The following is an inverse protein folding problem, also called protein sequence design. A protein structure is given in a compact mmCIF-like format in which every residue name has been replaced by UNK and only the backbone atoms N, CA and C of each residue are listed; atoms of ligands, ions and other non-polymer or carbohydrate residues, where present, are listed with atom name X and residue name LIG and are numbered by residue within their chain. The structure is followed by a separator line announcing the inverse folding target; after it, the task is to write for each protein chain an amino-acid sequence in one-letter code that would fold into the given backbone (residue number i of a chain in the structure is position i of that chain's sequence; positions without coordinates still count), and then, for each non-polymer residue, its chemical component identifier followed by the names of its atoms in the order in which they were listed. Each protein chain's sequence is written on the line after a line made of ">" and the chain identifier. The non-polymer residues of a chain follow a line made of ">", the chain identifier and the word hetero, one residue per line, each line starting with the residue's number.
data_IF_832563201719
#
_entry.id   IF_832563201719
#
_cell.length_a   1.000
_cell.length_b   1.000
_cell.length_c   1.000
_cell.angle_alpha   90.00
_cell.angle_beta   90.00
_cell.angle_gamma   90.00
#
_symmetry.space_group_name_H-M   'P 1'
#
loop_
_entity.id
_entity.type
_entity.pdbx_description
1 polymer ?
#
# COMPACT_ATOMS: atom_id res chain seq x y z
N UNK A 1 -52.92 2.65 2.78
CA UNK A 1 -51.95 3.46 3.19
C UNK A 1 -50.27 3.04 4.27
N UNK A 2 -51.12 2.88 5.24
CA UNK A 2 -50.37 1.93 6.10
C UNK A 2 -48.78 0.82 5.91
N UNK A 3 -49.63 0.08 5.39
CA UNK A 3 -49.13 -1.62 4.45
C UNK A 3 -48.13 -0.96 4.13
N UNK A 4 -48.25 0.04 2.65
CA UNK A 4 -47.55 0.72 1.74
C UNK A 4 -46.07 1.01 2.25
N UNK A 5 -46.48 1.89 3.38
CA UNK A 5 -45.00 2.51 4.26
C UNK A 5 -44.92 1.38 4.97
N UNK A 6 -44.95 0.45 5.66
CA UNK A 6 -43.81 -0.84 5.73
C UNK A 6 -43.20 -1.39 4.90
N UNK A 7 -43.53 -2.15 3.54
CA UNK A 7 -43.08 -2.20 2.26
C UNK A 7 -41.93 -1.65 2.03
N UNK A 8 -41.93 -0.16 2.24
CA UNK A 8 -40.90 0.45 1.61
C UNK A 8 -39.63 0.42 2.57
N UNK A 9 -40.05 0.56 3.81
CA UNK A 9 -39.13 0.79 5.05
C UNK A 9 -38.37 -0.55 5.25
N UNK A 10 -38.90 -1.51 4.91
CA UNK A 10 -38.20 -3.34 4.80
C UNK A 10 -37.57 -3.04 3.51
N UNK A 11 -37.80 -2.27 2.49
CA UNK A 11 -36.91 -2.23 1.30
C UNK A 11 -35.57 -1.86 1.53
N UNK A 12 -35.89 -0.34 2.43
CA UNK A 12 -34.54 0.46 2.62
C UNK A 12 -33.99 -0.28 3.28
N UNK A 13 -34.46 -0.94 4.42
CA UNK A 13 -33.82 -1.71 5.65
C UNK A 13 -32.98 -2.40 4.69
N UNK A 14 -33.15 -3.39 3.95
CA UNK A 14 -33.01 -4.62 2.91
C UNK A 14 -31.66 -3.76 1.74
N UNK A 15 -31.75 -2.52 1.43
CA UNK A 15 -30.91 -1.93 0.67
C UNK A 15 -29.94 -1.61 1.52
N UNK A 16 -29.81 -1.22 2.74
CA UNK A 16 -28.63 -0.65 3.46
C UNK A 16 -27.85 -2.38 3.86
N UNK A 17 -28.89 -2.95 4.06
CA UNK A 17 -27.99 -4.44 5.01
C UNK A 17 -27.16 -4.87 3.35
N UNK A 18 -27.57 -5.07 2.38
CA UNK A 18 -27.25 -5.87 1.30
C UNK A 18 -25.83 -4.65 0.64
N UNK A 19 -25.71 -3.44 1.33
CA UNK A 19 -24.73 -2.42 1.22
C UNK A 19 -23.70 -2.55 2.15
N UNK A 20 -24.04 -3.16 2.84
CA UNK A 20 -22.89 -3.66 3.92
C UNK A 20 -22.17 -5.05 3.88
N UNK A 21 -22.32 -5.57 2.80
CA UNK A 21 -21.36 -6.78 1.70
C UNK A 21 -20.10 -6.35 1.65
N UNK A 22 -19.00 -6.03 2.47
CA UNK A 22 -17.59 -6.20 2.19
C UNK A 22 -16.91 -6.39 2.96
N UNK A 23 -17.02 -6.89 3.84
CA UNK A 23 -15.53 -7.94 4.42
C UNK A 23 -16.25 -9.32 4.93
N UNK A 24 -15.13 -10.12 4.61
CA UNK A 24 -16.24 -11.61 4.10
C UNK A 24 -14.51 -12.27 5.97
N UNK A 25 -14.31 -11.32 6.07
CA UNK A 25 -13.62 -11.59 7.12
C UNK A 25 -13.95 -11.57 8.89
N UNK A 26 -14.23 -12.85 9.50
CA UNK A 26 -14.74 -12.61 10.90
C UNK A 26 -13.86 -11.59 11.69
N UNK A 27 -14.73 -11.38 13.11
CA UNK A 27 -13.91 -10.57 13.63
C UNK A 27 -12.64 -10.45 14.44
N UNK A 28 -12.47 -12.10 14.95
CA UNK A 28 -11.18 -12.89 15.51
C UNK A 28 -9.99 -13.17 14.46
N UNK A 29 -10.57 -12.64 13.01
CA UNK A 29 -9.24 -12.70 12.08
C UNK A 29 -9.07 -11.35 11.71
N UNK A 30 -9.64 -10.37 12.23
CA UNK A 30 -9.43 -8.96 11.77
C UNK A 30 -8.05 -8.64 12.96
N UNK A 31 -6.78 -8.49 12.03
CA UNK A 31 -5.51 -7.27 12.61
C UNK A 31 -6.18 -6.16 13.25
N UNK A 32 -6.18 -6.17 14.40
CA UNK A 32 -6.95 -4.99 15.25
C UNK A 32 -5.62 -4.38 14.56
N UNK A 33 -5.87 -3.11 13.75
CA UNK A 33 -4.42 -2.07 13.49
C UNK A 33 -4.73 -1.35 14.71
N UNK A 34 -3.85 -1.45 15.74
CA UNK A 34 -3.06 -0.89 16.96
C UNK A 34 -2.54 0.44 17.04
N UNK A 35 -2.25 1.08 15.80
CA UNK A 35 -1.15 2.10 15.63
C UNK A 35 -2.71 3.09 15.36
N UNK A 36 -2.10 3.93 15.66
CA UNK A 36 -3.16 5.66 16.31
C UNK A 36 -2.73 6.19 14.99
N UNK A 37 -3.52 6.98 14.35
CA UNK A 37 -3.05 8.28 13.05
C UNK A 37 -2.28 8.93 13.31
N UNK A 38 -2.12 9.36 14.50
CA UNK A 38 -0.13 10.40 14.79
C UNK A 38 1.00 9.39 14.81
N UNK A 39 0.65 7.71 15.30
CA UNK A 39 2.09 7.60 15.08
C UNK A 39 2.37 6.77 13.32
N UNK A 40 0.58 6.70 12.62
CA UNK A 40 0.66 6.61 11.12
C UNK A 40 1.63 7.23 10.44
N UNK A 41 0.71 8.99 10.95
CA UNK A 41 1.57 9.90 10.32
C UNK A 41 3.04 10.07 10.60
N UNK A 42 3.56 9.83 11.94
CA UNK A 42 5.09 9.56 12.36
C UNK A 42 5.88 8.56 11.28
N UNK A 43 5.46 7.71 11.24
CA UNK A 43 6.09 6.80 10.33
C UNK A 43 5.73 6.62 8.74
N UNK A 44 4.91 7.17 8.61
CA UNK A 44 5.02 7.57 7.04
C UNK A 44 6.18 8.50 6.76
N UNK A 45 6.19 9.58 7.32
CA UNK A 45 7.49 10.51 7.52
C UNK A 45 8.89 9.91 7.32
N UNK A 46 9.09 9.02 8.56
CA UNK A 46 10.23 8.36 9.00
C UNK A 46 10.33 7.44 7.38
N UNK A 47 9.29 6.42 7.17
CA UNK A 47 9.52 5.57 5.71
C UNK A 47 9.70 6.18 4.31
N UNK A 48 9.71 7.73 4.45
CA UNK A 48 9.55 8.47 3.13
C UNK A 48 11.17 8.66 2.96
N UNK A 49 11.93 8.94 4.31
CA UNK A 49 13.39 9.54 4.46
C UNK A 49 14.10 8.02 3.98
N UNK A 50 13.73 7.01 4.82
CA UNK A 50 13.98 5.79 4.85
C UNK A 50 14.22 5.13 3.37
N UNK A 51 13.00 5.50 2.44
CA UNK A 51 13.17 4.95 1.01
C UNK A 51 13.79 5.62 0.72
N UNK A 52 14.20 7.11 0.31
CA UNK A 52 14.53 7.99 -0.79
C UNK A 52 16.41 7.38 -0.24
N UNK A 53 16.73 7.00 1.32
CA UNK A 53 18.18 6.79 1.66
C UNK A 53 18.51 4.91 0.75
N UNK A 54 17.40 4.33 0.58
CA UNK A 54 17.38 2.91 0.30
C UNK A 54 17.41 2.86 -1.53
N UNK A 55 16.42 4.00 -2.04
CA UNK A 55 17.00 4.00 -3.69
C UNK A 55 18.57 4.79 -4.06
N UNK A 56 18.49 5.77 -3.43
CA UNK A 56 20.34 6.10 -3.23
C UNK A 56 21.29 5.10 -2.93
N UNK A 57 21.06 4.42 -2.06
CA UNK A 57 21.75 3.19 -2.10
C UNK A 57 21.91 2.14 -2.96
N UNK A 58 20.96 1.87 -3.43
CA UNK A 58 20.66 0.64 -4.22
C UNK A 58 21.21 1.49 -5.93
N UNK A 59 20.87 2.78 -5.95
CA UNK A 59 21.46 2.97 -7.08
C UNK A 59 22.66 3.58 -7.40
N UNK A 60 23.71 4.00 -6.09
CA UNK A 60 25.46 3.99 -6.26
C UNK A 60 25.87 2.79 -6.20
N UNK A 61 25.32 1.51 -5.73
CA UNK A 61 26.13 -0.05 -6.04
C UNK A 61 26.19 -0.17 -7.42
N UNK A 62 25.17 0.33 -8.49
CA UNK A 62 25.13 -0.13 -9.86
C UNK A 62 25.64 0.95 -10.87
N UNK A 63 26.99 0.65 -11.27
CA UNK A 63 28.25 1.42 -12.40
C UNK A 63 27.11 1.34 -13.68
N UNK A 64 27.48 2.97 -14.49
CA UNK A 64 26.91 4.20 -14.23
C UNK A 64 25.56 3.53 -15.08
N UNK A 65 23.99 4.07 -14.67
CA UNK A 65 22.90 3.92 -15.60
C UNK A 65 21.69 5.15 -14.62
N UNK A 66 20.74 5.69 -15.24
CA UNK A 66 20.79 6.67 -16.20
C UNK A 66 20.54 7.91 -15.58
N UNK A 67 20.60 8.80 -16.72
CA UNK A 67 19.99 10.62 -15.95
C UNK A 67 18.60 10.30 -15.36
N UNK A 68 18.19 9.14 -14.54
CA UNK A 68 17.12 9.72 -14.02
C UNK A 68 17.71 10.37 -12.67
N UNK A 69 16.66 11.02 -12.26
CA UNK A 69 16.71 12.10 -11.35
C UNK A 69 15.59 11.77 -10.13
N UNK A 70 15.98 11.40 -8.50
CA UNK A 70 14.60 10.81 -8.01
C UNK A 70 14.52 12.45 -7.36
N UNK A 71 13.18 12.71 -7.11
CA UNK A 71 12.37 14.39 -7.48
C UNK A 71 11.23 14.14 -6.03
N UNK A 72 10.65 13.19 -5.80
CA UNK A 72 9.88 12.80 -4.83
C UNK A 72 9.75 11.84 -4.23
N UNK A 73 9.20 11.45 -2.99
CA UNK A 73 8.96 9.74 -2.86
C UNK A 73 7.63 10.53 -1.78
N UNK A 74 6.57 9.21 -2.63
CA UNK A 74 5.26 9.71 -1.38
C UNK A 74 4.86 8.16 -0.90
N UNK A 75 4.53 7.90 0.65
CA UNK A 75 3.89 6.90 0.69
C UNK A 75 2.61 6.25 0.47
N UNK A 76 2.09 5.34 0.27
CA UNK A 76 0.85 5.12 -0.53
C UNK A 76 -0.20 4.44 0.48
N UNK A 77 0.47 3.37 1.12
CA UNK A 77 0.05 2.56 2.25
C UNK A 77 1.13 1.90 2.83
N UNK A 78 0.77 1.89 4.28
CA UNK A 78 1.73 1.24 5.48
C UNK A 78 0.95 -0.04 6.36
N UNK A 79 1.13 -1.13 5.82
CA UNK A 79 0.91 -1.99 6.25
C UNK A 79 1.33 -2.45 7.97
N UNK A 80 0.77 -2.80 9.22
CA UNK A 80 1.76 -3.61 10.59
C UNK A 80 1.22 -4.86 10.63
N UNK A 81 2.38 -5.56 10.64
CA UNK A 81 2.02 -7.21 10.85
C UNK A 81 2.48 -6.89 13.01
N UNK A 82 1.71 -8.10 13.05
CA UNK A 82 1.79 -8.56 14.53
C UNK A 82 3.28 -8.28 15.35
N UNK A 83 4.30 -8.47 14.11
CA UNK A 83 5.27 -8.58 14.79
C UNK A 83 6.92 -7.87 14.30
N UNK A 84 6.43 -6.71 14.37
CA UNK A 84 6.68 -5.41 13.99
C UNK A 84 7.30 -5.36 12.59
N UNK A 85 6.93 -6.19 11.87
CA UNK A 85 7.32 -6.00 10.37
C UNK A 85 6.23 -5.01 9.93
N UNK A 86 6.38 -3.87 8.92
CA UNK A 86 5.92 -3.19 8.33
C UNK A 86 6.02 -3.93 6.50
N UNK A 87 4.86 -3.72 5.84
CA UNK A 87 4.84 -3.51 4.17
C UNK A 87 4.82 -2.21 4.35
N UNK A 88 5.41 -1.23 3.12
CA UNK A 88 5.00 -0.28 2.41
C UNK A 88 4.73 -0.11 1.34
N UNK A 89 3.44 0.40 0.87
CA UNK A 89 3.77 0.65 -0.73
C UNK A 89 4.31 2.30 -0.41
N UNK A 90 5.61 2.46 -2.15
CA UNK A 90 5.13 3.84 -2.27
C UNK A 90 5.89 3.97 -3.84
N UNK A 91 5.16 5.33 -4.03
CA UNK A 91 5.22 6.21 -5.12
C UNK A 91 6.57 6.84 -5.71
N UNK A 92 7.32 6.64 -6.43
CA UNK A 92 8.12 7.15 -6.67
C UNK A 92 8.55 8.49 -7.69
N UNK A 93 8.50 9.74 -7.52
CA UNK A 93 8.50 10.62 -8.55
C UNK A 93 9.87 11.21 -9.17
N UNK A 94 10.19 10.61 -10.53
CA UNK A 94 11.45 10.33 -11.15
C UNK A 94 11.48 11.17 -12.82
N UNK A 95 12.52 12.24 -12.47
CA UNK A 95 12.86 12.78 -13.91
C UNK A 95 13.28 11.66 -15.03
N UNK A 96 13.11 11.02 -15.60
CA UNK A 96 13.58 10.70 -16.74
C UNK A 96 13.66 10.67 -18.13
N UNK A 97 14.54 11.32 -18.22
CA UNK A 97 15.10 12.15 -19.77
C UNK A 97 14.76 11.00 -21.11
N UNK A 98 14.67 10.15 -20.82
CA UNK A 98 14.13 8.77 -21.99
C UNK A 98 12.67 8.44 -21.91
N UNK A 99 12.13 9.36 -21.23
CA UNK A 99 10.10 8.90 -21.35
C UNK A 99 9.98 10.13 -22.41
N UNK A 100 9.87 9.37 -23.44
CA UNK A 100 9.09 10.06 -24.83
C UNK A 100 8.31 10.77 -24.77
N UNK A 101 6.29 9.53 -24.26
CA UNK A 101 5.40 10.37 -24.15
C UNK A 101 4.97 11.51 -23.48
N UNK A 102 5.87 12.48 -22.25
CA UNK A 102 5.86 13.33 -21.50
C UNK A 102 6.64 14.12 -21.34
N UNK A 103 6.22 15.93 -22.21
CA UNK A 103 7.16 16.59 -22.08
C UNK A 103 7.81 17.06 -20.77
N UNK A 104 7.37 17.09 -19.89
CA UNK A 104 8.44 16.60 -18.42
C UNK A 104 9.58 15.86 -17.85
N UNK A 105 9.13 14.70 -19.02
CA UNK A 105 10.28 13.75 -18.80
C UNK A 105 10.01 13.07 -17.11
N UNK A 106 8.78 12.98 -16.65
CA UNK A 106 8.20 12.48 -15.82
C UNK A 106 8.05 11.26 -15.48
N UNK A 107 8.59 10.51 -14.64
CA UNK A 107 8.38 8.93 -14.83
C UNK A 107 7.90 8.26 -13.25
N UNK A 108 6.67 8.31 -12.90
CA UNK A 108 6.44 7.88 -11.54
C UNK A 108 6.59 5.78 -11.82
N UNK A 109 7.45 5.67 -10.18
CA UNK A 109 7.61 3.93 -10.16
C UNK A 109 7.02 3.84 -8.80
N UNK A 110 6.35 2.92 -8.26
CA UNK A 110 5.98 2.38 -7.74
C UNK A 110 6.21 0.98 -7.05
N UNK A 111 6.49 1.04 -6.07
CA UNK A 111 7.42 -0.34 -5.56
C UNK A 111 6.71 -0.60 -3.69
N UNK A 112 6.87 -1.93 -3.32
CA UNK A 112 6.97 -2.13 -2.02
C UNK A 112 8.03 -2.51 -1.61
N UNK A 113 8.09 -2.64 -0.22
CA UNK A 113 9.52 -2.53 0.66
C UNK A 113 8.98 -3.68 1.76
N UNK A 114 9.78 -4.41 2.25
CA UNK A 114 9.53 -4.63 3.91
C UNK A 114 10.47 -4.06 4.50
N UNK A 115 10.02 -3.85 5.70
CA UNK A 115 10.62 -3.52 6.80
C UNK A 115 10.43 -3.74 8.34
N UNK A 116 11.57 -3.17 8.92
CA UNK A 116 10.90 -3.92 10.52
C UNK A 116 11.53 -2.57 11.55
N UNK A 117 10.46 -2.44 12.36
CA UNK A 117 10.29 -1.39 13.32
C UNK A 117 10.69 -1.72 14.60
N UNK A 118 11.96 -1.31 15.20
CA UNK A 118 12.63 -1.84 16.46
C UNK A 118 11.74 -1.19 17.47
N UNK A 119 12.04 -1.52 18.63
CA UNK A 119 11.67 -0.79 19.90
C UNK A 119 11.95 0.68 20.27
N UNK A 120 12.80 1.43 19.36
CA UNK A 120 13.35 2.48 19.36
C UNK A 120 12.88 3.57 18.25
N UNK A 121 11.64 2.93 17.82
CA UNK A 121 10.86 3.15 16.49
C UNK A 121 11.97 3.56 15.42
N UNK A 122 13.20 3.34 14.97
CA UNK A 122 13.91 2.69 14.10
C UNK A 122 13.32 2.02 12.95
N UNK A 123 12.89 2.27 11.86
CA UNK A 123 12.57 1.34 10.76
C UNK A 123 14.18 1.16 9.40
N UNK A 124 13.86 0.11 9.52
CA UNK A 124 15.23 -0.38 8.53
C UNK A 124 14.43 -1.04 7.47
N UNK A 125 14.58 -0.90 6.09
CA UNK A 125 14.19 -2.04 5.13
C UNK A 125 14.84 -3.37 5.71
N UNK A 126 14.11 -4.92 5.04
CA UNK A 126 14.94 -5.76 5.17
C UNK A 126 14.63 -6.35 3.37
N UNK A 127 14.13 -5.92 3.47
CA UNK A 127 13.52 -6.52 1.66
C UNK A 127 12.62 -5.63 0.86
N UNK A 128 12.72 -6.07 -0.33
CA UNK A 128 12.20 -6.19 -1.53
C UNK A 128 11.15 -6.73 -2.56
N UNK A 129 9.97 -6.63 -2.38
CA UNK A 129 8.84 -7.23 -3.19
C UNK A 129 9.54 -6.99 -4.66
N UNK A 130 9.31 -8.10 -5.14
CA UNK A 130 9.82 -8.51 -7.15
C UNK A 130 9.07 -7.08 -7.94
N UNK A 131 7.73 -7.30 -7.57
CA UNK A 131 7.10 -6.71 -8.79
C UNK A 131 7.51 -4.78 -8.57
N UNK A 132 6.95 -3.98 -9.41
CA UNK A 132 7.25 -2.66 -9.66
C UNK A 132 6.20 -2.41 -11.00
N UNK A 133 5.72 -1.32 -10.53
CA UNK A 133 5.00 -0.74 -11.69
C UNK A 133 5.38 1.04 -12.34
N UNK A 134 5.46 0.71 -13.42
CA UNK A 134 5.68 2.41 -14.01
C UNK A 134 4.57 3.00 -15.45
N UNK A 135 4.45 4.47 -14.67
CA UNK A 135 3.53 5.26 -15.48
C UNK A 135 4.35 6.79 -15.59
N UNK A 136 4.15 7.20 -17.06
CA UNK A 136 4.47 8.35 -17.26
C UNK A 136 2.64 9.61 -16.94
N UNK A 137 1.81 8.75 -16.20
CA UNK A 137 0.78 8.97 -16.12
C UNK A 137 0.02 9.26 -14.50
N UNK A 138 -1.18 9.81 -14.61
CA UNK A 138 -1.17 10.61 -13.01
C UNK A 138 -1.33 9.54 -12.03
N UNK A 139 -0.74 10.27 -10.81
CA UNK A 139 -0.14 8.72 -9.49
C UNK A 139 -1.37 7.75 -9.44
N UNK A 140 -3.01 8.40 -9.33
CA UNK A 140 -3.83 7.63 -8.86
C UNK A 140 -3.76 6.38 -9.39
N UNK A 141 -3.83 5.98 -10.60
CA UNK A 141 -3.98 4.74 -11.35
C UNK A 141 -2.96 3.58 -10.80
N UNK A 142 -1.96 4.58 -10.34
CA UNK A 142 -0.59 3.55 -10.19
C UNK A 142 -0.65 2.94 -8.61
N UNK A 143 -1.62 4.08 -7.78
CA UNK A 143 -1.81 3.75 -6.29
C UNK A 143 -2.44 2.29 -6.38
N UNK A 144 -3.57 2.54 -7.50
CA UNK A 144 -4.58 1.22 -7.57
C UNK A 144 -4.16 0.20 -7.97
N UNK A 145 -3.19 -0.02 -8.76
CA UNK A 145 -3.20 -0.99 -9.86
C UNK A 145 -1.63 -1.45 -8.57
N UNK A 146 -0.84 -0.84 -8.15
CA UNK A 146 0.20 -0.91 -6.82
C UNK A 146 -0.25 -1.60 -5.71
N UNK A 147 -1.77 -1.05 -5.34
CA UNK A 147 -2.43 -1.63 -4.01
C UNK A 147 -3.05 -3.40 -4.22
N UNK A 148 -3.77 -3.67 -5.58
CA UNK A 148 -3.83 -4.79 -5.78
C UNK A 148 -2.67 -5.75 -6.28
N UNK A 149 -1.51 -5.38 -7.10
CA UNK A 149 -0.64 -6.45 -7.93
C UNK A 149 0.37 -6.75 -6.54
N UNK A 150 0.49 -5.72 -5.19
CA UNK A 150 0.90 -6.56 -4.16
C UNK A 150 0.27 -6.94 -2.95
N UNK A 151 -0.55 -6.54 -2.64
CA UNK A 151 -1.96 -7.55 -1.83
C UNK A 151 -1.83 -9.01 -2.50
N UNK A 152 -2.22 -9.31 -3.98
CA UNK A 152 -2.43 -10.20 -4.65
C UNK A 152 -1.15 -11.10 -4.43
N UNK A 153 0.55 -10.54 -4.77
CA UNK A 153 1.46 -11.17 -4.09
C UNK A 153 1.55 -11.77 -2.77
N UNK A 154 0.93 -10.84 -1.76
CA UNK A 154 0.91 -11.40 -0.46
C UNK A 154 -0.08 -12.11 -0.06
N UNK A 155 -1.07 -12.82 -1.54
CA UNK A 155 -1.95 -13.54 -0.77
C UNK A 155 -3.43 -13.11 -0.81
N UNK A 156 -4.12 -11.78 -1.22
CA UNK A 156 -4.91 -11.66 -1.06
C UNK A 156 -5.94 -12.07 -2.44
N UNK A 157 -7.24 -12.60 -1.89
CA UNK A 157 -8.16 -12.81 -3.16
C UNK A 157 -9.19 -11.90 -3.21
N UNK A 158 -9.79 -10.89 -3.97
CA UNK A 158 -10.81 -10.21 -4.32
C UNK A 158 -11.96 -10.45 -3.72
N UNK A 159 -13.00 -10.50 -2.74
CA UNK A 159 -13.79 -10.74 -2.34
C UNK A 159 -13.93 -11.81 -1.34
N UNK A 160 -12.32 -12.17 -0.80
CA UNK A 160 -12.17 -13.57 0.30
C UNK A 160 -12.02 -13.03 1.20
N UNK A 161 -10.72 -11.99 1.47
CA UNK A 161 -10.59 -11.23 2.93
C UNK A 161 -10.61 -9.88 2.68
N UNK A 162 -10.82 -8.93 3.89
CA UNK A 162 -10.36 -7.86 3.93
C UNK A 162 -8.80 -7.43 3.56
N UNK A 163 -8.48 -6.36 4.01
CA UNK A 163 -6.83 -6.09 3.81
C UNK A 163 -6.51 -5.77 5.64
N UNK A 164 -7.39 -5.59 6.59
CA UNK A 164 -6.99 -6.42 7.41
C UNK A 164 -7.35 -7.71 8.35
N UNK A 165 -7.35 -8.95 7.10
CA UNK A 165 -7.06 -9.98 8.20
C UNK A 165 -5.47 -10.18 8.04
N UNK A 166 -5.84 -10.77 9.95
CA UNK A 166 -4.57 -11.03 10.22
C UNK A 166 -3.67 -12.68 9.59
N UNK A 167 -4.59 -13.37 9.11
CA UNK A 167 -4.05 -14.41 8.72
C UNK A 167 -3.32 -14.10 7.07
N UNK A 168 -3.59 -13.09 6.40
CA UNK A 168 -2.53 -12.74 5.93
C UNK A 168 -1.41 -11.92 6.18
N UNK A 169 -1.71 -11.62 7.55
CA UNK A 169 -0.31 -10.58 8.22
C UNK A 169 0.92 -11.44 9.06
N UNK A 170 0.28 -12.78 9.48
CA UNK A 170 1.00 -13.67 9.61
C UNK A 170 1.13 -15.24 8.96
N UNK A 171 0.51 -15.05 7.68
CA UNK A 171 1.46 -15.80 6.59
C UNK A 171 2.71 -15.81 5.93
N UNK A 172 3.28 -17.25 5.83
CA UNK A 172 4.42 -17.26 5.13
C UNK A 172 4.94 -16.74 3.99
N UNK A 173 4.38 -15.87 3.87
CA UNK A 173 4.27 -14.41 2.50
C UNK A 173 5.50 -13.90 3.33
N UNK A 174 5.78 -13.33 4.58
CA UNK A 174 6.74 -12.96 5.06
C UNK A 174 7.84 -13.44 5.69
N UNK A 175 7.98 -15.12 5.82
CA UNK A 175 8.87 -15.66 5.95
C UNK A 175 10.02 -15.41 4.90
#
# INVERSE_FOLDING_TARGET
>A
MKKLRVITVLLLLAIVISCVEKTSTSEEYLNKNRVSQETYLNDTKILQNVVASYIDSTNKTKKPKPKSKLLSIEIDTIFYSSNNKIALLYISKNKNPYVVENKDSIQFIGGCLIAIKDQNSSIKIVDKLKYITTTSEIPNKISRDLRLMYLREMGYVEGRYNINDNRFWESDVWK
#
